data_IF_190460858608
#
_entry.id   IF_190460858608
#
_cell.length_a   1.000
_cell.length_b   1.000
_cell.length_c   1.000
_cell.angle_alpha   90.00
_cell.angle_beta   90.00
_cell.angle_gamma   90.00
#
_symmetry.space_group_name_H-M   'P 1'
#
loop_
_entity.id
_entity.type
_entity.pdbx_description
1 polymer ?
#
# COMPACT_ATOMS: atom_id res chain seq x y z
N UNK A 1 -11.79 -2.24 18.58
CA UNK A 1 -11.29 -1.64 17.70
C UNK A 1 -9.96 -2.70 17.34
N UNK A 2 -9.87 -2.29 15.83
CA UNK A 2 -8.92 -3.73 15.50
C UNK A 2 -7.80 -3.33 15.70
N UNK A 3 -6.61 -4.79 15.97
CA UNK A 3 -5.56 -4.79 16.79
C UNK A 3 -4.51 -5.45 15.58
N UNK A 4 -4.11 -4.61 14.69
CA UNK A 4 -3.25 -4.64 13.58
C UNK A 4 -2.23 -5.56 14.32
N UNK A 5 -1.77 -6.93 13.75
CA UNK A 5 -0.31 -7.33 14.21
C UNK A 5 0.79 -6.85 12.87
N UNK A 6 1.67 -6.11 13.18
CA UNK A 6 2.56 -6.25 12.21
C UNK A 6 3.40 -7.46 11.76
N UNK A 7 3.48 -8.36 12.73
CA UNK A 7 4.52 -9.73 12.08
C UNK A 7 3.77 -10.32 11.20
N UNK A 8 2.18 -10.30 11.76
CA UNK A 8 1.53 -11.23 10.56
C UNK A 8 1.31 -10.79 9.39
N UNK A 9 1.07 -9.26 9.08
CA UNK A 9 1.30 -7.85 8.01
C UNK A 9 2.16 -8.47 7.45
N UNK A 10 3.69 -8.67 7.66
CA UNK A 10 5.00 -9.02 7.26
C UNK A 10 4.72 -9.98 6.37
N UNK A 11 4.04 -11.15 7.60
CA UNK A 11 4.57 -12.64 7.05
C UNK A 11 3.39 -13.03 5.98
N UNK A 12 2.26 -12.38 6.14
CA UNK A 12 0.72 -12.39 5.06
C UNK A 12 0.76 -11.20 3.68
N UNK A 13 2.51 -10.62 3.15
CA UNK A 13 2.00 -9.25 2.55
C UNK A 13 2.80 -10.70 0.91
N UNK A 14 2.44 -9.95 0.22
CA UNK A 14 2.38 -11.18 -1.09
C UNK A 14 3.62 -10.32 -1.74
N UNK A 15 4.97 -10.94 -1.79
CA UNK A 15 6.07 -10.59 -2.82
C UNK A 15 5.94 -10.75 -3.65
N UNK A 16 6.85 -10.14 -4.79
CA UNK A 16 7.00 -9.31 -6.03
C UNK A 16 7.88 -10.62 -6.51
N UNK A 17 8.86 -11.26 -5.95
CA UNK A 17 9.50 -12.56 -5.97
C UNK A 17 7.95 -13.67 -6.40
N UNK A 18 7.36 -14.32 -5.92
CA UNK A 18 6.56 -15.18 -6.10
C UNK A 18 4.98 -14.54 -6.58
N UNK A 19 5.00 -13.50 -6.68
CA UNK A 19 3.74 -12.60 -7.73
C UNK A 19 4.25 -11.64 -8.18
N UNK A 20 5.12 -11.39 -9.56
CA UNK A 20 5.72 -10.47 -10.08
C UNK A 20 4.68 -9.65 -10.77
N UNK A 21 3.64 -10.31 -11.31
CA UNK A 21 2.49 -9.07 -11.85
C UNK A 21 1.45 -9.09 -11.20
N UNK A 22 0.47 -8.28 -11.89
CA UNK A 22 -1.13 -7.97 -11.61
C UNK A 22 -1.91 -9.51 -11.46
N UNK A 23 -1.67 -9.88 -12.69
CA UNK A 23 -2.24 -11.26 -12.93
C UNK A 23 -1.91 -12.46 -12.13
N UNK A 24 -0.85 -12.37 -11.53
CA UNK A 24 0.33 -13.25 -10.41
C UNK A 24 -0.78 -13.40 -9.48
N UNK A 25 -0.67 -11.83 -9.16
CA UNK A 25 -1.38 -11.85 -7.51
C UNK A 25 -2.95 -11.85 -7.90
N UNK A 26 -3.31 -11.51 -8.59
CA UNK A 26 -5.16 -11.12 -8.83
C UNK A 26 -5.26 -12.76 -9.23
N UNK A 27 -4.80 -14.02 -9.95
CA UNK A 27 -5.20 -15.30 -10.15
C UNK A 27 -4.82 -15.81 -8.61
N UNK A 28 -3.82 -15.16 -8.32
CA UNK A 28 -3.01 -15.99 -6.67
C UNK A 28 -4.52 -15.65 -5.39
N UNK A 29 -5.04 -14.08 -5.33
CA UNK A 29 -5.91 -14.08 -4.60
C UNK A 29 -7.46 -14.85 -4.70
N UNK A 30 -7.76 -14.83 -5.95
CA UNK A 30 -8.87 -14.77 -6.98
C UNK A 30 -9.74 -14.46 -6.48
N UNK A 31 -10.93 -14.94 -6.71
CA UNK A 31 -12.38 -14.04 -6.07
C UNK A 31 -13.13 -13.24 -8.03
N UNK A 32 -13.31 -12.02 -7.51
CA UNK A 32 -13.51 -10.61 -7.98
C UNK A 32 -12.05 -10.49 -8.70
N UNK A 33 -11.10 -10.57 -7.80
CA UNK A 33 -9.75 -10.06 -8.38
C UNK A 33 -9.06 -10.64 -9.68
N UNK A 34 -9.44 -12.07 -9.23
CA UNK A 34 -9.11 -12.87 -11.00
C UNK A 34 -9.68 -12.50 -12.06
N UNK A 35 -11.25 -12.33 -11.64
CA UNK A 35 -12.36 -12.32 -12.97
C UNK A 35 -12.16 -11.29 -13.92
N UNK A 36 -11.65 -9.95 -12.74
CA UNK A 36 -11.43 -8.41 -13.38
C UNK A 36 -9.91 -8.51 -13.88
N UNK A 37 -9.06 -9.42 -14.16
CA UNK A 37 -7.54 -9.17 -14.66
C UNK A 37 -7.64 -8.16 -16.24
N UNK A 38 -8.28 -9.29 -16.94
CA UNK A 38 -8.33 -8.37 -18.12
C UNK A 38 -9.75 -7.11 -18.70
N UNK A 39 -10.14 -6.73 -17.18
CA UNK A 39 -11.36 -5.38 -17.37
C UNK A 39 -10.36 -4.09 -17.82
N UNK A 40 -10.74 -3.25 -18.92
CA UNK A 40 -9.88 -1.94 -18.84
C UNK A 40 -9.66 -1.32 -17.84
N UNK A 41 -8.65 -0.85 -17.60
CA UNK A 41 -8.02 -0.12 -16.28
C UNK A 41 -6.92 -1.15 -15.67
N UNK A 42 -7.12 -2.33 -15.20
CA UNK A 42 -6.29 -3.64 -14.96
C UNK A 42 -5.61 -4.02 -16.01
N UNK A 43 -4.32 -4.20 -15.93
CA UNK A 43 -3.15 -4.29 -16.99
C UNK A 43 -2.03 -4.96 -16.76
N UNK A 44 -1.31 -5.58 -17.58
CA UNK A 44 0.23 -6.48 -16.99
C UNK A 44 1.07 -5.27 -16.27
N UNK A 45 0.70 -3.89 -16.72
CA UNK A 45 1.52 -3.04 -15.47
C UNK A 45 0.76 -2.33 -14.18
N UNK A 46 -0.54 -2.86 -14.02
CA UNK A 46 -1.23 -2.55 -13.35
C UNK A 46 -0.65 -2.60 -11.77
N UNK A 47 -1.15 -1.29 -11.00
CA UNK A 47 -0.71 -1.22 -9.90
C UNK A 47 -1.00 -2.20 -8.65
N UNK A 48 -0.36 -3.26 -7.92
CA UNK A 48 -0.63 -3.99 -7.17
C UNK A 48 -0.41 -3.92 -5.99
N UNK A 49 0.53 -2.51 -5.37
CA UNK A 49 0.58 -2.43 -4.13
C UNK A 49 -0.44 -2.15 -3.33
N UNK A 50 -2.19 -1.21 -3.53
CA UNK A 50 -2.85 -1.71 -2.86
C UNK A 50 -3.70 -3.22 -2.27
N UNK A 51 -3.96 -3.91 -3.60
CA UNK A 51 -3.91 -5.09 -3.40
C UNK A 51 -3.16 -6.08 -2.45
N UNK A 52 -2.05 -6.05 -2.72
CA UNK A 52 -0.92 -6.47 -1.43
C UNK A 52 -1.04 -6.26 -0.53
N UNK A 53 -1.45 -4.63 -0.14
CA UNK A 53 -1.40 -4.60 1.66
C UNK A 53 -2.78 -4.34 1.92
N UNK A 54 -3.60 -5.17 1.06
CA UNK A 54 -4.64 -5.66 1.27
C UNK A 54 -4.82 -6.94 1.75
N UNK A 55 -4.25 -7.59 0.87
CA UNK A 55 -3.96 -9.16 2.11
C UNK A 55 -3.39 -9.02 2.94
N UNK A 56 -2.24 -8.22 3.36
CA UNK A 56 -1.46 -8.20 4.65
C UNK A 56 -2.22 -7.86 5.70
N UNK A 57 -2.82 -6.61 5.31
CA UNK A 57 -4.33 -6.01 6.40
C UNK A 57 -5.18 -7.16 6.70
N UNK A 58 -5.73 -8.31 5.73
CA UNK A 58 -6.81 -8.88 6.12
C UNK A 58 -6.79 -10.18 7.05
N UNK A 59 -4.83 -10.31 6.55
CA UNK A 59 -4.62 -11.29 7.25
C UNK A 59 -3.74 -11.42 8.33
N UNK A 60 -3.13 -10.29 8.04
CA UNK A 60 -2.96 -9.13 9.98
C UNK A 60 -3.33 -9.05 11.22
N UNK A 61 -4.27 -9.60 11.47
CA UNK A 61 -5.59 -8.78 12.55
C UNK A 61 -6.31 -7.69 12.11
N UNK A 62 -6.30 -7.51 10.75
CA UNK A 62 -6.94 -6.33 10.76
C UNK A 62 -7.78 -5.92 9.37
N UNK A 63 -8.28 -7.27 9.56
CA UNK A 63 -9.18 -6.78 7.79
C UNK A 63 -10.30 -5.93 7.67
N UNK A 64 -10.32 -5.35 6.10
CA UNK A 64 -10.62 -4.76 6.15
C UNK A 64 -12.17 -4.76 6.00
N UNK A 65 -12.84 -3.49 6.52
CA UNK A 65 -14.03 -3.55 7.03
C UNK A 65 -14.79 -2.69 6.20
N UNK A 66 -15.85 -3.83 5.44
CA UNK A 66 -17.17 -3.27 4.36
C UNK A 66 -17.76 -2.39 5.15
N UNK A 67 -17.87 -1.80 5.85
CA UNK A 67 -18.73 -1.21 6.92
C UNK A 67 -18.18 0.25 6.56
N UNK A 68 -16.80 0.32 6.74
CA UNK A 68 -15.81 1.54 6.77
C UNK A 68 -15.69 1.96 5.32
N UNK A 69 -15.49 0.87 4.23
CA UNK A 69 -15.17 1.18 2.72
C UNK A 69 -16.40 1.52 2.46
N UNK A 70 -17.10 1.17 2.65
CA UNK A 70 -19.01 1.83 2.34
C UNK A 70 -19.04 3.00 2.73
N UNK A 71 -18.67 3.69 3.93
CA UNK A 71 -19.10 4.85 4.60
C UNK A 71 -18.01 5.74 3.86
N UNK A 72 -16.85 5.78 3.76
CA UNK A 72 -15.54 6.13 2.77
C UNK A 72 -16.22 6.38 1.37
N UNK A 73 -16.82 5.43 0.41
CA UNK A 73 -17.24 5.36 -0.30
C UNK A 73 -16.13 4.74 -1.45
N UNK A 74 -15.39 3.63 -0.79
CA UNK A 74 -13.92 3.12 -1.28
C UNK A 74 -14.28 1.79 -2.13
N UNK A 75 -14.24 1.70 -3.32
CA UNK A 75 -14.56 0.73 -4.06
C UNK A 75 -13.57 -0.76 -3.62
N UNK A 76 -13.73 -1.80 -3.46
CA UNK A 76 -13.06 -2.92 -3.07
C UNK A 76 -13.73 -3.92 -4.20
N UNK A 77 -12.76 -5.18 -4.27
CA UNK A 77 -12.89 -6.65 -5.20
C UNK A 77 -12.84 -7.53 -3.68
N UNK A 78 -14.02 -8.75 -4.31
CA UNK A 78 -13.66 -9.50 -2.75
C UNK A 78 -12.98 -10.88 -3.22
N UNK A 79 -12.10 -11.08 -2.35
CA UNK A 79 -11.09 -11.99 -2.60
C UNK A 79 -11.69 -13.48 -2.96
N UNK A 80 -11.00 -14.72 -3.21
CA UNK A 80 -11.94 -16.16 -2.93
C UNK A 80 -11.97 -16.72 -1.38
N UNK A 81 -10.87 -15.97 -0.88
CA UNK A 81 -10.91 -15.80 0.90
C UNK A 81 -12.16 -15.18 1.49
N UNK A 82 -13.26 -14.33 0.15
CA UNK A 82 -14.33 -13.82 0.61
C UNK A 82 -14.23 -12.24 1.46
N UNK A 83 -12.72 -12.03 1.52
CA UNK A 83 -12.39 -10.99 2.33
C UNK A 83 -12.63 -9.31 1.24
N UNK A 84 -12.63 -8.13 1.74
CA UNK A 84 -12.45 -7.36 0.86
C UNK A 84 -11.15 -7.19 0.64
N UNK A 85 -10.73 -6.71 -0.90
CA UNK A 85 -9.82 -6.19 -1.10
C UNK A 85 -9.79 -4.50 -1.93
N UNK A 86 -8.96 -3.37 -1.41
CA UNK A 86 -8.94 -1.89 -2.18
C UNK A 86 -7.59 -2.21 -2.91
N UNK A 87 -8.27 -1.58 -4.16
CA UNK A 87 -7.06 -2.11 -5.56
C UNK A 87 -6.44 -0.64 -5.78
N UNK A 88 -7.21 0.66 -5.23
CA UNK A 88 -6.44 1.91 -5.54
C UNK A 88 -5.61 2.54 -4.22
N UNK A 89 -4.61 2.84 -4.62
CA UNK A 89 -3.53 3.47 -3.82
C UNK A 89 -4.17 4.16 -2.82
N UNK A 90 -4.79 5.56 -3.38
CA UNK A 90 -5.41 6.59 -3.12
C UNK A 90 -6.42 5.91 -1.95
N UNK A 91 -7.46 5.30 -2.25
CA UNK A 91 -8.60 4.95 -1.62
C UNK A 91 -7.97 3.80 0.00
N UNK A 92 -6.59 3.18 -0.68
CA UNK A 92 -5.82 2.60 0.46
C UNK A 92 -5.34 3.35 1.54
N UNK A 93 -5.23 4.74 0.75
CA UNK A 93 -4.21 6.16 2.35
C UNK A 93 -5.74 6.77 2.93
N UNK A 94 -6.44 6.75 2.56
CA UNK A 94 -7.85 7.00 3.30
C UNK A 94 -8.46 6.36 3.53
N UNK A 95 -8.45 4.87 3.47
CA UNK A 95 -8.86 3.86 4.32
C UNK A 95 -8.12 3.80 5.40
N UNK A 96 -6.52 3.60 5.56
CA UNK A 96 -5.86 3.80 6.89
C UNK A 96 -6.12 4.80 7.55
N UNK A 97 -6.01 6.09 6.74
CA UNK A 97 -6.19 7.26 7.81
C UNK A 97 -7.36 7.18 8.92
N UNK A 98 -8.47 6.54 8.21
CA UNK A 98 -10.09 5.96 9.17
C UNK A 98 -9.66 5.18 10.16
N UNK A 99 -9.08 4.23 9.61
CA UNK A 99 -9.25 2.66 10.31
C UNK A 99 -7.99 2.72 11.25
N UNK A 100 -7.24 3.33 11.45
CA UNK A 100 -6.19 3.31 12.49
C UNK A 100 -6.33 4.00 13.62
N UNK A 101 -6.83 3.59 14.59
CA UNK A 101 -6.98 4.49 15.86
C UNK A 101 -5.64 4.83 16.31
N UNK A 102 -4.50 5.17 15.55
CA UNK A 102 -3.12 5.84 16.19
C UNK A 102 -2.79 6.86 14.86
N UNK A 103 -2.57 7.97 16.32
CA UNK A 103 -2.00 9.21 15.42
C UNK A 103 -0.63 8.83 14.42
N UNK A 104 -0.39 8.72 13.06
CA UNK A 104 0.61 8.62 12.74
C UNK A 104 1.61 9.79 12.63
N UNK A 105 3.11 9.67 12.20
CA UNK A 105 4.00 10.62 12.36
C UNK A 105 4.18 10.41 10.96
N UNK A 106 3.95 12.33 10.33
CA UNK A 106 4.04 12.85 9.19
C UNK A 106 5.48 13.83 8.67
N UNK A 107 6.47 13.19 8.20
CA UNK A 107 6.96 14.17 7.79
C UNK A 107 7.73 14.49 6.77
N UNK A 108 8.20 15.40 5.93
CA UNK A 108 8.82 15.80 4.70
C UNK A 108 10.51 15.51 4.60
N UNK A 109 11.04 15.23 5.28
CA UNK A 109 12.58 15.14 5.08
C UNK A 109 13.06 14.08 6.57
N UNK A 110 14.00 13.90 6.45
CA UNK A 110 14.75 13.09 7.64
C UNK A 110 14.61 12.14 8.29
N UNK A 111 13.63 11.25 7.09
CA UNK A 111 12.59 10.07 7.30
C UNK A 111 13.40 8.86 8.48
N UNK A 112 15.12 8.76 8.18
CA UNK A 112 15.52 7.54 9.20
C UNK A 112 15.10 8.07 10.47
N UNK A 113 15.86 9.48 10.84
CA UNK A 113 15.92 9.61 12.18
C UNK A 113 14.10 9.85 12.56
N UNK A 114 13.12 10.45 11.90
CA UNK A 114 11.64 10.25 12.25
C UNK A 114 11.31 8.60 12.56
N UNK A 115 11.74 8.17 12.19
CA UNK A 115 10.80 6.19 12.26
C UNK A 115 12.15 5.65 12.74
N UNK A 116 13.79 5.98 13.61
CA UNK A 116 13.95 5.28 14.32
C UNK A 116 13.52 4.36 14.96
N UNK A 117 13.26 3.03 15.27
CA UNK A 117 12.74 2.49 16.13
C UNK A 117 11.48 2.62 16.08
N UNK A 118 10.93 2.96 14.77
CA UNK A 118 9.33 2.56 14.94
C UNK A 118 9.79 1.21 13.83
N UNK A 119 8.64 0.89 13.81
CA UNK A 119 7.90 -0.56 13.01
C UNK A 119 6.51 0.02 12.32
N UNK A 120 5.88 -0.33 11.14
CA UNK A 120 4.46 -0.29 10.89
C UNK A 120 4.28 -0.02 9.08
N UNK A 121 3.20 0.51 9.70
CA UNK A 121 2.67 0.77 7.58
C UNK A 121 2.80 1.97 7.51
N UNK A 122 3.44 2.25 6.41
CA UNK A 122 4.11 3.68 5.82
C UNK A 122 3.46 4.06 4.43
N UNK A 123 2.82 5.08 4.37
CA UNK A 123 2.77 5.66 3.07
C UNK A 123 3.76 6.88 2.94
N UNK A 124 3.76 6.87 1.23
CA UNK A 124 4.67 7.91 0.85
C UNK A 124 3.93 8.79 0.37
N UNK A 125 4.02 10.13 0.02
CA UNK A 125 3.23 11.21 -0.96
C UNK A 125 4.32 11.16 -2.39
N UNK A 126 3.80 11.20 -3.22
CA UNK A 126 4.66 11.41 -4.28
C UNK A 126 4.01 12.21 -5.55
N UNK A 127 4.61 13.05 -5.95
CA UNK A 127 4.22 13.55 -7.25
C UNK A 127 5.28 13.41 -8.44
N UNK A 128 4.40 14.10 -9.39
CA UNK A 128 4.91 13.20 -10.50
C UNK A 128 4.96 12.23 -11.18
N UNK A 129 4.54 11.50 -10.45
CA UNK A 129 3.37 9.84 -11.12
C UNK A 129 2.04 10.30 -11.56
N UNK A 130 2.26 9.69 -12.83
CA UNK A 130 0.61 10.03 -13.14
C UNK A 130 -0.52 9.00 -13.23
N UNK A 131 0.31 7.57 -12.49
CA UNK A 131 -0.62 6.28 -12.06
C UNK A 131 -1.15 6.46 -10.98
N UNK A 132 -0.55 7.09 -9.34
CA UNK A 132 -0.47 7.06 -8.35
C UNK A 132 -0.30 8.52 -7.54
N UNK A 133 -0.70 8.86 -6.65
CA UNK A 133 -0.45 10.12 -5.36
C UNK A 133 0.59 9.62 -4.55
N UNK A 134 1.20 8.32 -4.76
CA UNK A 134 1.77 7.81 -3.58
C UNK A 134 2.44 6.39 -3.77
N UNK A 135 2.69 6.05 -3.03
CA UNK A 135 2.86 4.16 -2.41
C UNK A 135 2.43 3.89 -1.06
N UNK A 136 2.55 2.86 -0.74
CA UNK A 136 1.97 1.67 0.39
C UNK A 136 3.07 0.80 0.99
N UNK A 137 3.94 0.66 2.01
CA UNK A 137 4.41 0.19 2.22
C UNK A 137 4.59 -0.70 3.39
N UNK A 138 5.27 -1.84 4.04
CA UNK A 138 5.80 -2.14 5.30
C UNK A 138 7.46 -2.05 5.52
N UNK A 139 7.09 -1.40 6.86
CA UNK A 139 8.71 -0.87 7.81
C UNK A 139 9.46 -1.77 8.93
N UNK A 140 10.07 -2.31 9.40
CA UNK A 140 10.51 -2.92 10.26
C UNK A 140 11.22 -2.38 10.84
N UNK A 141 11.34 -0.69 11.06
CA UNK A 141 12.46 0.07 11.91
C UNK A 141 13.62 -0.35 11.33
N UNK A 142 13.95 -0.94 10.03
CA UNK A 142 15.09 -1.25 9.30
C UNK A 142 15.02 -1.43 7.79
N UNK A 143 14.30 -2.08 7.31
CA UNK A 143 14.11 -2.20 5.93
C UNK A 143 12.61 -1.96 5.95
N UNK A 144 12.06 -2.06 4.39
CA UNK A 144 11.36 -2.24 4.08
C UNK A 144 10.64 -4.04 3.67
N UNK A 145 9.71 -4.27 3.62
CA UNK A 145 9.16 -5.26 3.41
C UNK A 145 9.42 -6.23 1.63
N UNK A 146 9.55 -5.14 0.61
CA UNK A 146 10.40 -5.11 -0.09
C UNK A 146 11.50 -4.12 -0.87
N UNK A 147 12.80 -4.52 -1.23
CA UNK A 147 13.69 -3.33 -1.50
C UNK A 147 12.94 -2.06 -2.53
N UNK A 148 12.47 -2.52 -3.22
CA UNK A 148 11.85 -1.81 -4.16
C UNK A 148 10.65 -0.77 -3.74
N UNK A 149 10.06 -1.00 -2.61
CA UNK A 149 9.28 -0.06 -1.56
C UNK A 149 9.82 1.30 -1.30
N UNK A 150 10.57 1.39 -1.39
CA UNK A 150 11.69 2.44 -1.03
C UNK A 150 11.95 3.87 -1.73
N UNK A 151 10.83 4.86 -1.79
CA UNK A 151 10.56 6.18 -2.44
C UNK A 151 11.47 7.08 -1.97
N UNK A 152 12.03 7.06 -0.48
CA UNK A 152 12.53 7.99 0.34
C UNK A 152 13.52 8.88 -0.78
N UNK A 153 14.14 8.67 -1.15
CA UNK A 153 15.20 9.35 -2.13
C UNK A 153 14.46 9.77 -3.41
N UNK A 154 13.08 9.51 -3.83
CA UNK A 154 13.14 10.56 -5.36
C UNK A 154 12.84 11.97 -5.33
N UNK A 155 13.37 12.36 -6.58
CA UNK A 155 14.03 13.93 -6.52
C UNK A 155 14.60 14.17 -8.13
N UNK A 156 13.52 14.97 -8.55
CA UNK A 156 13.48 16.01 -9.95
C UNK A 156 14.97 16.63 -10.42
N UNK A 157 15.19 16.72 -11.15
CA UNK A 157 16.54 16.84 -11.48
C UNK A 157 16.30 18.00 -12.65
N UNK A 158 16.30 19.32 -12.02
CA UNK A 158 15.95 20.53 -12.60
C UNK A 158 16.87 20.78 -13.54
N UNK A 159 17.94 20.48 -13.91
CA UNK A 159 19.04 19.75 -15.10
C UNK A 159 18.37 19.79 -16.08
N UNK A 160 17.63 19.01 -16.25
CA UNK A 160 16.89 17.85 -17.66
C UNK A 160 15.11 18.65 -17.45
N UNK A 161 14.87 18.69 -18.72
CA UNK A 161 13.45 19.22 -19.77
C UNK A 161 12.39 18.23 -18.97
N UNK A 162 12.95 16.63 -18.22
CA UNK A 162 11.91 16.12 -17.59
C UNK A 162 11.63 15.90 -16.55
N UNK A 163 10.28 16.16 -15.73
CA UNK A 163 10.08 16.00 -14.52
C UNK A 163 9.68 14.82 -13.94
N UNK A 164 10.97 14.95 -13.00
CA UNK A 164 10.53 13.10 -12.65
C UNK A 164 9.92 13.20 -11.35
N UNK A 165 9.39 12.26 -10.78
CA UNK A 165 8.51 11.80 -9.62
C UNK A 165 10.28 12.62 -8.53
N UNK A 166 8.89 12.97 -7.56
CA UNK A 166 9.67 13.61 -5.97
C UNK A 166 8.59 13.29 -5.07
N UNK A 167 9.27 12.57 -4.20
CA UNK A 167 8.79 12.32 -2.78
C UNK A 167 8.72 13.54 -1.75
N UNK A 168 6.96 14.14 -1.53
CA UNK A 168 6.89 15.48 -0.82
C UNK A 168 7.08 15.18 0.81
N UNK A 169 6.28 13.33 1.15
CA UNK A 169 6.43 13.02 2.53
C UNK A 169 6.41 11.79 2.83
N UNK A 170 6.06 11.71 3.87
CA UNK A 170 6.45 10.35 4.07
C UNK A 170 5.31 10.01 5.57
N UNK A 171 4.29 9.01 5.46
CA UNK A 171 3.93 9.03 7.14
C UNK A 171 3.44 7.98 7.25
N UNK A 172 3.90 7.75 8.75
CA UNK A 172 4.63 5.97 9.23
C UNK A 172 3.03 6.16 10.88
N UNK A 173 2.08 4.55 10.43
CA UNK A 173 1.38 4.37 11.25
C UNK A 173 2.67 3.24 12.35
N UNK A 174 2.96 3.57 13.24
CA UNK A 174 3.45 2.03 14.24
C UNK A 174 2.74 1.24 14.75
N UNK A 175 2.83 -0.02 14.49
CA UNK A 175 2.40 -1.21 15.14
C UNK A 175 2.78 -1.89 16.31
#
# INVERSE_FOLDING_TARGET
>A
MAKPSFIMMWGAFPDHTSYPTLRDLHTYIGGSLAKNIDVPGFGVNGNTCAARMSRALNYGNMPISAKLTKSLKIETMIGADGMPYIFRVRDMKTYLASALGVTPVKVTKDFDKAFAGQQGIVSFDVTGWSDASGHVALWDGSAFREPHDDYRNLKDNSATPQIEATTIGMTLWSL
#
